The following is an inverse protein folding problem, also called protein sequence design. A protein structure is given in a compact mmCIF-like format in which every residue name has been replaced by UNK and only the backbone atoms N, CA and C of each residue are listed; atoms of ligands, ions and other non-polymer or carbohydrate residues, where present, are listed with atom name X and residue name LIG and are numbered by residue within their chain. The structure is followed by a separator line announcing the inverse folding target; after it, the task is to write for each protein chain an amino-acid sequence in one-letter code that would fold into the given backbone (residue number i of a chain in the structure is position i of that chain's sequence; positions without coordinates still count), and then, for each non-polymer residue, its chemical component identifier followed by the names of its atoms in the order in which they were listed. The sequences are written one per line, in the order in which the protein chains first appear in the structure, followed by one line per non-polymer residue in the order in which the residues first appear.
data_IF_125423053434
#
_entry.id   IF_125423053434
#
_cell.length_a   1.000
_cell.length_b   1.000
_cell.length_c   1.000
_cell.angle_alpha   90.00
_cell.angle_beta   90.00
_cell.angle_gamma   90.00
#
_symmetry.space_group_name_H-M   'P 1'
#
loop_
_entity.id
_entity.type
_entity.pdbx_description
1 polymer ?
#
# COMPACT_ATOMS: atom_id res chain seq x y z
N UNK A 1 23.22 9.59 144.20
CA UNK A 1 21.93 8.97 143.05
C UNK A 1 21.67 10.49 141.84
N UNK A 2 22.34 10.36 140.37
CA UNK A 2 21.97 12.09 139.41
C UNK A 2 21.12 11.08 138.81
N UNK A 3 20.17 11.93 138.65
CA UNK A 3 19.10 11.85 137.71
C UNK A 3 19.37 11.84 136.47
N UNK A 4 19.09 10.49 135.46
CA UNK A 4 18.87 10.57 133.61
C UNK A 4 18.27 11.65 133.21
N UNK A 5 17.64 12.52 133.82
CA UNK A 5 17.22 13.87 132.69
C UNK A 5 18.03 14.97 132.30
N UNK A 6 19.24 14.84 132.41
CA UNK A 6 20.17 16.34 131.87
C UNK A 6 20.47 15.24 130.70
N UNK A 7 20.60 14.14 131.00
CA UNK A 7 21.69 14.18 129.16
C UNK A 7 20.84 14.32 127.88
N UNK A 8 19.37 14.02 128.10
CA UNK A 8 18.21 14.36 126.95
C UNK A 8 18.21 15.85 126.72
N UNK A 9 18.38 17.05 127.84
CA UNK A 9 18.15 18.33 127.60
C UNK A 9 19.24 18.45 127.35
N UNK A 10 20.47 18.42 126.97
CA UNK A 10 22.24 18.63 126.57
C UNK A 10 22.01 18.20 124.84
N UNK A 11 21.18 16.90 124.89
CA UNK A 11 21.65 16.41 122.83
C UNK A 11 20.39 17.22 123.04
N UNK A 12 19.22 18.17 122.93
CA UNK A 12 17.97 18.70 122.01
C UNK A 12 19.28 20.44 122.02
N UNK A 13 19.87 20.71 122.68
CA UNK A 13 20.79 21.97 122.85
C UNK A 13 21.97 22.12 121.87
N UNK A 14 22.37 20.84 121.39
CA UNK A 14 23.24 20.78 120.48
C UNK A 14 22.67 20.34 118.86
N UNK A 15 21.58 20.38 118.54
CA UNK A 15 20.57 20.00 117.40
C UNK A 15 20.20 21.04 117.07
N UNK A 16 19.55 21.98 118.06
CA UNK A 16 18.89 23.31 117.54
C UNK A 16 20.36 24.71 116.84
N UNK A 17 21.48 24.28 117.08
CA UNK A 17 22.05 24.88 116.10
C UNK A 17 22.21 24.31 114.56
N UNK A 18 22.31 23.08 114.55
CA UNK A 18 22.53 22.40 113.47
C UNK A 18 21.49 22.82 112.81
N UNK A 19 19.99 22.75 113.31
CA UNK A 19 18.58 23.02 112.82
C UNK A 19 18.51 24.24 111.92
N UNK A 20 19.30 25.39 112.85
CA UNK A 20 19.17 27.06 112.35
C UNK A 20 20.48 26.78 111.24
N UNK A 21 21.74 26.12 111.37
CA UNK A 21 22.44 26.06 110.18
C UNK A 21 21.42 25.48 109.00
N UNK A 22 20.82 24.50 108.97
CA UNK A 22 20.03 24.12 107.82
C UNK A 22 19.15 25.00 107.22
N UNK A 23 18.23 25.87 108.07
CA UNK A 23 17.10 26.94 108.07
C UNK A 23 18.10 27.82 107.16
N UNK A 24 18.93 28.22 107.46
CA UNK A 24 19.87 29.21 106.27
C UNK A 24 20.40 29.11 105.30
N UNK A 25 20.97 27.28 105.40
CA UNK A 25 21.45 26.74 103.83
C UNK A 25 20.21 26.59 102.98
N UNK A 26 18.60 26.67 103.10
CA UNK A 26 17.68 26.56 102.42
C UNK A 26 17.08 28.11 102.21
N UNK A 27 17.64 28.15 100.98
CA UNK A 27 16.90 29.60 100.60
C UNK A 27 15.62 29.15 99.61
N UNK A 28 14.35 29.45 99.89
CA UNK A 28 13.25 29.46 99.61
C UNK A 28 13.12 30.07 98.34
N UNK A 29 13.72 30.98 98.27
CA UNK A 29 13.35 32.23 97.29
C UNK A 29 13.71 31.60 96.00
N UNK A 30 15.16 31.27 96.27
CA UNK A 30 16.03 30.69 94.49
C UNK A 30 15.14 29.42 94.20
N UNK A 31 14.73 28.28 95.55
CA UNK A 31 13.80 27.49 94.92
C UNK A 31 12.98 27.74 93.92
N UNK A 32 12.14 28.39 94.59
CA UNK A 32 10.77 28.99 93.52
C UNK A 32 11.05 29.58 92.34
N UNK A 33 12.06 30.34 92.69
CA UNK A 33 12.59 30.82 90.77
C UNK A 33 13.29 30.02 89.91
N UNK A 34 14.02 28.55 90.40
CA UNK A 34 13.93 27.38 89.62
C UNK A 34 12.51 26.91 89.52
N UNK A 35 11.94 26.59 90.36
CA UNK A 35 10.76 26.03 90.01
C UNK A 35 9.89 26.78 89.27
N UNK A 36 10.13 27.78 89.21
CA UNK A 36 9.19 29.23 88.14
C UNK A 36 10.19 28.84 86.81
N UNK A 37 11.29 29.12 86.39
CA UNK A 37 11.91 28.84 85.29
C UNK A 37 11.86 27.10 84.67
N UNK A 38 12.17 26.41 85.12
CA UNK A 38 11.68 25.08 84.96
C UNK A 38 10.21 25.03 84.36
N UNK A 39 9.05 25.22 84.90
CA UNK A 39 7.73 25.16 84.42
C UNK A 39 7.40 26.05 83.46
N UNK A 40 8.18 27.15 82.70
CA UNK A 40 8.51 28.06 81.59
C UNK A 40 9.12 27.66 80.78
N UNK A 41 9.97 26.87 80.96
CA UNK A 41 10.86 25.57 80.42
C UNK A 41 10.18 24.61 79.75
N UNK A 42 9.34 23.87 80.52
CA UNK A 42 8.43 22.84 80.24
C UNK A 42 7.05 23.63 79.58
N UNK A 43 6.43 24.37 79.41
CA UNK A 43 5.20 25.22 78.96
C UNK A 43 5.87 25.56 77.45
N UNK A 44 7.07 26.26 77.36
CA UNK A 44 7.49 26.64 76.16
C UNK A 44 7.95 25.05 75.14
N UNK A 45 8.47 24.45 75.91
CA UNK A 45 8.38 22.84 75.51
C UNK A 45 7.21 21.87 74.40
N UNK A 46 5.96 22.21 76.07
CA UNK A 46 4.94 21.52 75.31
C UNK A 46 4.45 22.74 74.15
N UNK A 47 4.73 23.92 74.17
CA UNK A 47 3.89 24.64 73.19
C UNK A 47 4.99 24.61 71.55
N UNK A 48 6.49 24.27 71.58
CA UNK A 48 6.79 23.89 70.73
C UNK A 48 6.12 22.38 70.39
N UNK A 49 6.50 21.44 71.13
CA UNK A 49 5.91 20.37 70.54
C UNK A 49 4.71 20.11 69.90
N UNK A 50 3.23 21.28 70.26
CA UNK A 50 2.18 21.26 70.05
C UNK A 50 2.35 21.92 68.34
N UNK A 51 3.24 22.71 67.70
CA UNK A 51 3.94 23.39 66.68
C UNK A 51 3.97 22.35 65.90
N UNK A 52 4.34 21.84 66.29
CA UNK A 52 5.56 20.52 65.40
C UNK A 52 4.56 19.70 64.89
N UNK A 53 3.87 18.68 66.12
CA UNK A 53 2.84 18.21 66.04
C UNK A 53 1.51 18.42 64.78
N UNK A 54 0.90 19.67 64.94
CA UNK A 54 0.05 20.47 64.10
C UNK A 54 1.07 20.60 62.36
N UNK A 55 2.58 20.67 62.42
CA UNK A 55 3.01 20.68 61.19
C UNK A 55 2.83 19.46 60.75
N UNK A 56 3.09 18.21 61.71
CA UNK A 56 3.33 16.76 61.25
C UNK A 56 1.76 16.56 60.40
N UNK A 57 1.36 16.63 61.39
CA UNK A 57 -0.42 16.81 60.90
C UNK A 57 -0.97 16.96 59.27
N UNK A 58 -0.59 18.10 59.19
CA UNK A 58 -0.96 19.15 58.12
C UNK A 58 -0.22 18.28 56.91
N UNK A 59 1.48 18.18 57.55
CA UNK A 59 1.75 17.30 56.31
C UNK A 59 1.63 16.14 55.83
N UNK A 60 0.86 15.20 56.79
CA UNK A 60 0.16 13.63 56.82
C UNK A 60 -0.65 14.52 55.70
N UNK A 61 -1.84 14.90 55.76
CA UNK A 61 -3.03 15.19 55.15
C UNK A 61 -2.60 15.79 53.48
N UNK A 62 -1.59 16.33 54.10
CA UNK A 62 -0.96 16.52 52.32
C UNK A 62 -0.53 15.73 51.36
N UNK A 63 0.51 14.74 52.16
CA UNK A 63 0.92 13.67 51.70
C UNK A 63 -0.28 12.92 51.04
N UNK A 64 -1.91 12.48 51.90
CA UNK A 64 -2.80 11.48 51.59
C UNK A 64 -3.44 12.26 50.69
N UNK A 65 -3.54 13.49 50.63
CA UNK A 65 -4.16 14.15 49.39
C UNK A 65 -3.30 13.70 47.54
N UNK A 66 -1.83 13.75 47.43
CA UNK A 66 -1.14 13.30 46.62
C UNK A 66 -1.44 12.27 46.39
N UNK A 67 -1.44 11.44 47.43
CA UNK A 67 -1.81 10.00 47.21
C UNK A 67 -2.82 9.59 46.59
N UNK A 68 -3.60 10.40 47.03
CA UNK A 68 -5.30 9.90 46.49
C UNK A 68 -5.07 10.46 45.18
N UNK A 69 -4.54 11.75 44.49
CA UNK A 69 -4.83 12.08 43.38
C UNK A 69 -3.37 11.12 42.38
N UNK A 70 -2.80 10.77 42.85
CA UNK A 70 -1.75 9.74 42.02
C UNK A 70 -2.63 8.32 41.83
N UNK A 71 -3.49 8.35 43.15
CA UNK A 71 -4.07 6.92 42.92
C UNK A 71 -4.86 7.04 41.78
N UNK A 72 -6.09 8.39 41.76
CA UNK A 72 -6.65 8.51 40.77
C UNK A 72 -6.13 8.63 39.12
N UNK A 73 -5.00 9.04 39.16
CA UNK A 73 -4.20 9.00 37.71
C UNK A 73 -3.67 7.18 37.16
N UNK A 74 -4.06 6.78 38.44
CA UNK A 74 -3.03 5.14 38.20
C UNK A 74 -4.36 4.23 37.72
N UNK A 75 -5.38 4.57 38.66
CA UNK A 75 -6.79 4.10 38.15
C UNK A 75 -6.61 4.57 36.55
N UNK A 76 -6.64 3.60 35.39
CA UNK A 76 -6.94 3.34 33.98
C UNK A 76 -8.40 4.17 33.87
N UNK A 77 -8.12 5.42 33.21
CA UNK A 77 -9.32 6.38 32.90
C UNK A 77 -10.05 5.42 32.30
N UNK A 78 -11.44 5.69 32.75
CA UNK A 78 -12.74 4.77 32.40
C UNK A 78 -13.18 4.93 30.60
N UNK A 79 -12.72 5.80 29.78
CA UNK A 79 -12.33 5.71 28.20
C UNK A 79 -10.81 5.13 27.87
N UNK A 80 -10.35 4.56 28.65
CA UNK A 80 -8.57 4.11 28.13
C UNK A 80 -9.23 2.69 27.51
N UNK A 81 -9.23 1.90 25.96
CA UNK A 81 -9.06 0.37 26.14
C UNK A 81 -8.36 -0.14 26.97
N UNK A 82 -9.34 -0.99 27.27
CA UNK A 82 -9.07 -2.61 28.33
C UNK A 82 -7.53 -3.07 27.53
N UNK A 83 -6.53 -3.92 28.57
CA UNK A 83 -5.42 -4.35 27.78
C UNK A 83 -5.60 -4.83 26.40
N UNK A 84 -6.54 -5.68 26.50
CA UNK A 84 -7.07 -6.86 25.79
C UNK A 84 -7.57 -6.06 24.24
N UNK A 85 -8.72 -4.82 24.39
CA UNK A 85 -8.88 -4.40 23.03
C UNK A 85 -7.59 -3.21 22.56
N UNK A 86 -6.64 -2.84 23.58
CA UNK A 86 -5.30 -2.62 23.04
C UNK A 86 -4.55 -3.34 22.20
N UNK A 87 -4.27 -4.28 22.87
CA UNK A 87 -3.48 -5.40 22.07
C UNK A 87 -4.46 -5.90 20.85
N UNK A 88 -5.62 -6.07 20.82
CA UNK A 88 -5.99 -6.35 19.38
C UNK A 88 -6.24 -4.86 18.26
N UNK A 89 -5.83 -3.75 18.97
CA UNK A 89 -5.81 -2.71 18.07
C UNK A 89 -4.55 -2.66 17.45
N UNK A 90 -3.38 -3.36 18.48
CA UNK A 90 -2.04 -3.31 17.50
C UNK A 90 -1.95 -4.12 16.80
N UNK A 91 -2.76 -5.10 16.98
CA UNK A 91 -2.70 -6.46 16.06
C UNK A 91 -3.37 -5.92 14.21
N UNK A 92 -4.10 -5.69 14.49
CA UNK A 92 -4.81 -5.06 13.71
C UNK A 92 -4.06 -3.74 12.85
N UNK A 93 -3.86 -3.06 13.78
CA UNK A 93 -2.82 -1.94 12.68
C UNK A 93 -1.61 -2.48 11.98
N UNK A 94 -1.36 -3.28 13.08
CA UNK A 94 0.27 -4.85 12.22
C UNK A 94 -0.29 -5.47 10.98
N UNK A 95 -1.86 -5.68 10.95
CA UNK A 95 -1.78 -6.03 9.23
C UNK A 95 -2.48 -5.38 8.90
N UNK A 96 -2.86 -4.13 8.88
CA UNK A 96 -3.06 -3.06 8.10
C UNK A 96 -2.24 -2.91 7.38
N UNK A 97 -0.73 -2.66 7.91
CA UNK A 97 0.30 -1.90 7.54
C UNK A 97 0.90 -3.29 6.75
N UNK A 98 1.10 -4.62 7.27
CA UNK A 98 1.67 -5.33 6.44
C UNK A 98 0.87 -5.80 5.12
N UNK A 99 -0.41 -5.41 4.74
CA UNK A 99 -1.35 -5.07 3.66
C UNK A 99 -1.49 -4.23 2.76
N UNK A 100 -1.29 -3.02 3.41
CA UNK A 100 -0.38 -1.58 2.55
C UNK A 100 0.86 -1.95 2.04
N UNK A 101 1.17 -2.55 2.51
CA UNK A 101 3.26 -2.74 2.27
C UNK A 101 2.80 -3.62 1.02
N UNK A 102 2.29 -4.61 0.74
CA UNK A 102 2.11 -5.89 0.26
C UNK A 102 1.10 -4.90 -1.39
N UNK A 103 -0.04 -3.95 -0.88
CA UNK A 103 -0.70 -3.57 -1.98
C UNK A 103 0.34 -2.41 -2.75
N UNK A 104 1.42 -1.97 -1.94
CA UNK A 104 2.01 -0.70 -2.55
C UNK A 104 3.13 -1.51 -3.53
N UNK A 105 3.65 -2.49 -2.84
CA UNK A 105 4.88 -3.33 -4.01
C UNK A 105 4.00 -4.15 -4.79
N UNK A 106 2.95 -4.24 -4.79
CA UNK A 106 2.18 -5.36 -5.99
C UNK A 106 1.50 -3.82 -7.61
N UNK A 107 1.81 -2.60 -6.62
CA UNK A 107 1.30 -1.85 -7.59
C UNK A 107 2.71 -1.06 -8.13
N UNK A 108 3.41 -0.75 -7.72
CA UNK A 108 5.09 -0.75 -7.86
C UNK A 108 5.12 -1.57 -9.24
N UNK A 109 5.51 -3.15 -8.72
CA UNK A 109 5.60 -4.18 -9.90
C UNK A 109 4.95 -4.17 -10.59
N UNK A 110 3.31 -3.64 -10.75
CA UNK A 110 2.50 -3.30 -12.14
C UNK A 110 3.18 -2.41 -12.79
N UNK A 111 3.79 -1.20 -12.05
CA UNK A 111 3.88 0.11 -13.19
C UNK A 111 4.87 -0.10 -13.16
N UNK A 112 6.04 -0.56 -13.14
CA UNK A 112 7.61 -1.73 -13.25
C UNK A 112 7.14 -2.35 -14.97
N UNK A 113 6.68 -3.16 -14.66
CA UNK A 113 5.66 -4.03 -16.13
C UNK A 113 5.11 -3.40 -17.10
N UNK A 114 4.30 -2.55 -16.65
CA UNK A 114 3.85 -1.55 -17.83
C UNK A 114 4.96 -0.34 -18.65
N UNK A 115 5.79 0.03 -17.42
CA UNK A 115 6.68 0.67 -17.83
C UNK A 115 8.10 0.21 -18.65
N UNK A 116 8.03 -1.17 -18.76
CA UNK A 116 9.08 -2.10 -19.56
C UNK A 116 8.12 -1.85 -20.84
N UNK A 117 6.79 -2.48 -20.71
CA UNK A 117 5.85 -2.93 -22.30
C UNK A 117 5.79 -1.09 -22.90
N UNK A 118 6.18 -0.50 -22.39
CA UNK A 118 5.98 1.29 -23.06
C UNK A 118 7.03 1.52 -23.71
N UNK A 119 8.09 0.68 -23.08
CA UNK A 119 9.47 0.69 -23.25
C UNK A 119 9.72 0.44 -24.79
N UNK A 120 9.43 -1.35 -24.47
CA UNK A 120 9.25 -1.97 -25.36
C UNK A 120 8.51 -1.73 -26.97
N UNK A 121 7.30 -1.31 -26.94
CA UNK A 121 6.69 -0.25 -27.48
C UNK A 121 7.26 0.69 -28.47
N UNK A 122 7.71 1.48 -27.82
CA UNK A 122 8.51 2.85 -28.16
C UNK A 122 9.93 2.44 -29.07
N UNK A 123 10.12 1.07 -28.76
CA UNK A 123 11.59 0.51 -29.40
C UNK A 123 11.15 -0.45 -30.66
N UNK A 124 9.87 -0.90 -30.71
CA UNK A 124 9.34 -1.35 -31.83
C UNK A 124 8.74 -0.24 -32.78
N UNK A 125 8.16 0.76 -32.60
CA UNK A 125 7.14 1.83 -33.26
C UNK A 125 8.93 2.35 -34.25
N UNK A 126 10.01 3.02 -33.17
CA UNK A 126 11.10 3.17 -33.80
C UNK A 126 11.82 2.31 -34.73
N UNK A 127 11.43 1.49 -34.58
CA UNK A 127 12.09 0.32 -35.83
C UNK A 127 11.32 0.17 -37.20
N UNK A 128 9.64 0.27 -36.88
CA UNK A 128 8.97 0.52 -38.03
C UNK A 128 9.48 1.89 -38.53
N UNK A 129 9.27 2.71 -37.76
CA UNK A 129 9.54 4.20 -38.80
C UNK A 129 10.81 3.89 -39.29
N UNK A 130 11.50 3.18 -38.96
CA UNK A 130 13.23 3.20 -40.15
C UNK A 130 12.85 2.36 -40.66
N UNK A 131 11.85 1.12 -40.55
CA UNK A 131 12.00 0.56 -41.39
C UNK A 131 11.45 0.88 -42.65
N UNK A 132 10.15 1.69 -42.47
CA UNK A 132 9.33 2.47 -43.26
C UNK A 132 10.22 3.51 -43.97
N UNK A 133 11.13 4.33 -43.49
CA UNK A 133 12.16 5.11 -44.30
C UNK A 133 12.90 4.85 -45.48
N UNK A 134 13.38 3.42 -44.62
CA UNK A 134 14.15 2.58 -45.51
C UNK A 134 13.41 2.41 -46.99
N UNK A 135 11.96 1.97 -46.89
CA UNK A 135 11.32 1.43 -47.99
C UNK A 135 10.77 2.55 -49.11
N UNK A 136 11.12 3.88 -48.38
CA UNK A 136 10.56 5.01 -48.90
C UNK A 136 12.17 5.65 -49.91
N UNK A 137 12.65 5.35 -49.11
CA UNK A 137 14.01 5.59 -49.88
C UNK A 137 14.45 4.94 -51.02
N UNK A 138 14.36 3.59 -50.90
CA UNK A 138 14.45 2.28 -51.77
C UNK A 138 13.70 2.87 -53.05
N UNK A 139 12.57 2.53 -52.62
CA UNK A 139 11.36 3.54 -53.67
C UNK A 139 11.62 4.99 -54.25
N UNK A 140 12.35 5.55 -53.43
CA UNK A 140 12.79 6.88 -54.55
C UNK A 140 13.73 6.79 -55.43
N UNK A 141 15.00 5.94 -54.41
CA UNK A 141 16.41 5.45 -55.34
C UNK A 141 16.05 5.14 -56.78
N UNK A 142 14.92 4.62 -57.41
CA UNK A 142 14.70 3.66 -57.93
C UNK A 142 15.80 1.76 -58.15
N UNK A 143 15.92 1.57 -57.19
CA UNK A 143 16.65 0.34 -56.83
C UNK A 143 15.47 -0.76 -56.97
N UNK A 144 14.37 -0.42 -57.48
CA UNK A 144 13.41 -1.25 -57.43
C UNK A 144 13.31 -2.06 -59.29
N UNK A 145 14.92 -2.76 -59.34
CA UNK A 145 15.31 -3.24 -60.50
C UNK A 145 14.21 -4.49 -61.29
N UNK A 146 13.05 -4.90 -60.38
CA UNK A 146 11.99 -5.80 -60.34
C UNK A 146 10.21 -5.39 -59.93
N UNK A 147 10.22 -4.39 -61.05
CA UNK A 147 9.13 -3.96 -61.17
C UNK A 147 7.94 -4.80 -61.68
N UNK A 148 8.51 -6.52 -61.60
CA UNK A 148 7.98 -7.44 -61.64
C UNK A 148 7.16 -8.13 -60.75
N UNK A 149 7.72 -7.39 -60.02
CA UNK A 149 7.10 -8.40 -58.46
C UNK A 149 5.73 -8.20 -57.52
N UNK A 150 5.29 -6.15 -58.15
CA UNK A 150 4.03 -5.97 -57.64
C UNK A 150 3.30 -5.70 -58.17
N UNK A 151 3.46 -6.11 -59.85
CA UNK A 151 2.20 -6.43 -60.49
C UNK A 151 2.06 -7.63 -60.81
N UNK A 152 2.98 -8.94 -60.91
CA UNK A 152 2.59 -10.07 -60.30
C UNK A 152 2.15 -10.72 -58.91
N UNK A 153 2.12 -9.73 -58.13
CA UNK A 153 1.30 -9.92 -56.73
C UNK A 153 0.22 -9.53 -56.85
N UNK A 154 -0.41 -8.34 -57.46
CA UNK A 154 -1.48 -7.74 -57.83
C UNK A 154 -2.21 -8.78 -58.64
N UNK A 155 -1.61 -9.50 -59.87
CA UNK A 155 -2.16 -10.42 -60.56
C UNK A 155 -2.98 -11.87 -59.42
N UNK A 156 -1.79 -12.32 -58.73
CA UNK A 156 -1.91 -13.64 -58.01
C UNK A 156 -3.14 -13.01 -57.23
N UNK A 157 -3.13 -12.24 -56.73
CA UNK A 157 -4.37 -11.26 -55.66
C UNK A 157 -5.31 -11.54 -56.63
N UNK A 158 -5.55 -11.40 -57.68
CA UNK A 158 -6.82 -11.12 -58.33
C UNK A 158 -7.26 -12.49 -58.71
N UNK A 159 -6.41 -13.63 -59.32
CA UNK A 159 -6.70 -14.99 -59.42
C UNK A 159 -6.94 -15.46 -58.65
N UNK A 160 -6.69 -15.16 -57.19
CA UNK A 160 -6.43 -16.63 -56.08
C UNK A 160 -8.65 -15.83 -55.73
N UNK A 161 -8.67 -14.45 -55.80
CA UNK A 161 -10.04 -14.09 -55.46
C UNK A 161 -10.80 -14.67 -56.53
N UNK A 162 -11.11 -14.75 -57.66
CA UNK A 162 -11.47 -15.33 -59.02
C UNK A 162 -11.88 -16.81 -58.39
N UNK A 163 -10.77 -17.45 -57.69
CA UNK A 163 -10.71 -19.05 -57.42
C UNK A 163 -12.03 -18.72 -56.11
N UNK A 164 -11.76 -17.88 -55.01
CA UNK A 164 -12.60 -17.90 -54.10
C UNK A 164 -13.77 -17.57 -54.65
N UNK A 165 -14.22 -17.03 -55.50
CA UNK A 165 -15.92 -16.55 -56.25
C UNK A 165 -15.74 -17.90 -57.15
N UNK A 166 -15.23 -18.73 -56.87
CA UNK A 166 -16.05 -19.68 -57.87
C UNK A 166 -15.67 -20.31 -59.16
N UNK A 167 -14.89 -19.43 -59.86
CA UNK A 167 -14.64 -19.21 -61.15
C UNK A 167 -12.93 -19.77 -60.98
N UNK A 168 -12.69 -21.26 -61.75
CA UNK A 168 -11.66 -22.02 -62.13
C UNK A 168 -11.62 -21.82 -63.69
N UNK A 169 -10.29 -21.43 -64.21
CA UNK A 169 -9.96 -21.30 -65.48
C UNK A 169 -9.93 -22.59 -65.58
N UNK A 170 -10.01 -23.73 -66.72
CA UNK A 170 -9.12 -24.48 -67.26
C UNK A 170 -8.51 -24.25 -68.66
N UNK A 171 -6.90 -25.09 -68.37
CA UNK A 171 -6.16 -24.90 -69.78
C UNK A 171 -6.68 -25.56 -70.93
N UNK A 172 -6.72 -25.26 -71.52
CA UNK A 172 -6.84 -25.90 -73.27
C UNK A 172 -6.35 -27.25 -73.75
N UNK A 173 -6.83 -27.86 -73.63
CA UNK A 173 -6.15 -28.90 -74.14
C UNK A 173 -5.58 -29.16 -75.47
N UNK A 174 -5.06 -28.24 -75.90
CA UNK A 174 -4.23 -28.49 -77.29
C UNK A 174 -3.16 -29.42 -77.51
N UNK A 175 -3.54 -30.00 -78.50
CA UNK A 175 -2.32 -31.47 -78.66
C UNK A 175 -1.01 -30.86 -79.37
N UNK A 176 0.20 -30.18 -78.31
CA UNK A 176 1.27 -30.55 -79.41
C UNK A 176 2.45 -30.36 -78.31
N UNK A 177 2.92 -31.33 -77.87
CA UNK A 177 4.36 -30.65 -77.30
C UNK A 177 5.07 -29.97 -77.67
N UNK A 178 5.39 -28.62 -77.26
CA UNK A 178 6.29 -27.31 -77.66
C UNK A 178 6.43 -26.37 -76.38
N UNK A 179 7.22 -26.90 -75.52
CA UNK A 179 7.72 -26.13 -74.02
C UNK A 179 7.42 -24.54 -73.99
N UNK A 180 6.60 -24.30 -72.60
CA UNK A 180 6.79 -23.19 -72.61
C UNK A 180 5.79 -21.60 -73.17
N UNK A 181 4.73 -21.96 -73.60
CA UNK A 181 3.42 -20.74 -73.71
C UNK A 181 2.11 -21.30 -73.24
N UNK A 182 1.66 -20.76 -71.96
CA UNK A 182 0.69 -21.05 -71.50
C UNK A 182 -0.71 -20.38 -72.71
N UNK A 183 -1.23 -21.27 -73.59
CA UNK A 183 -1.84 -21.28 -74.43
C UNK A 183 -3.40 -20.80 -73.45
N UNK A 184 -4.27 -19.67 -74.13
CA UNK A 184 -5.17 -19.18 -73.43
C UNK A 184 -6.50 -19.93 -73.07
N UNK A 185 -6.94 -19.95 -71.92
CA UNK A 185 -7.56 -20.85 -71.40
C UNK A 185 -8.83 -20.33 -72.77
N UNK A 186 -10.03 -21.88 -73.02
CA UNK A 186 -10.63 -21.90 -73.77
C UNK A 186 -11.96 -21.95 -72.82
N UNK A 187 -11.95 -22.00 -71.58
CA UNK A 187 -13.38 -22.51 -70.90
C UNK A 187 -13.00 -22.19 -69.20
N UNK A 188 -13.79 -21.53 -68.74
CA UNK A 188 -14.40 -21.27 -67.55
C UNK A 188 -15.58 -21.80 -66.94
N UNK A 189 -14.27 -22.82 -65.65
CA UNK A 189 -15.80 -23.39 -64.35
C UNK A 189 -16.18 -22.14 -63.82
N UNK A 190 -17.25 -21.99 -63.87
CA UNK A 190 -18.44 -21.66 -62.50
C UNK A 190 -19.10 -21.91 -61.95
N UNK A 191 -18.78 -21.97 -60.62
CA UNK A 191 -19.55 -23.31 -59.50
C UNK A 191 -20.19 -22.17 -58.94
N UNK A 192 -21.53 -22.81 -58.56
CA UNK A 192 -22.44 -21.39 -58.06
C UNK A 192 -22.32 -22.63 -56.37
N UNK A 193 -22.41 -22.19 -55.46
CA UNK A 193 -22.50 -22.75 -54.43
C UNK A 193 -23.81 -23.06 -54.15
N UNK A 194 -24.74 -22.16 -54.47
CA UNK A 194 -26.14 -22.69 -54.23
C UNK A 194 -26.98 -23.47 -54.87
N UNK A 195 -26.18 -23.92 -56.20
CA UNK A 195 -26.70 -25.42 -57.38
C UNK A 195 -25.81 -26.13 -57.22
N UNK A 196 -25.68 -26.82 -56.86
CA UNK A 196 -24.41 -28.14 -57.23
C UNK A 196 -23.38 -28.16 -58.05
N UNK A 197 -24.30 -27.92 -59.31
CA UNK A 197 -23.65 -27.66 -60.59
C UNK A 197 -22.74 -27.49 -60.79
N UNK A 198 -21.84 -27.74 -61.42
CA UNK A 198 -20.45 -26.81 -62.04
C UNK A 198 -20.63 -26.50 -63.73
N UNK A 199 -20.91 -25.42 -64.33
CA UNK A 199 -20.96 -24.91 -65.53
C UNK A 199 -20.03 -24.74 -66.24
N UNK A 200 -20.02 -25.52 -67.28
CA UNK A 200 -18.57 -24.65 -68.23
C UNK A 200 -19.06 -23.62 -69.39
N UNK A 201 -18.28 -22.70 -69.35
CA UNK A 201 -18.50 -21.51 -69.83
C UNK A 201 -17.13 -21.40 -70.79
N UNK A 202 -17.70 -21.36 -71.85
CA UNK A 202 -16.52 -21.62 -73.26
C UNK A 202 -16.45 -20.13 -73.48
N UNK A 203 -15.07 -20.03 -73.40
CA UNK A 203 -14.55 -17.97 -73.41
C UNK A 203 -15.02 -17.59 -75.03
N UNK A 204 -15.27 -16.58 -75.26
CA UNK A 204 -15.29 -16.08 -76.29
C UNK A 204 -13.66 -16.25 -77.15
N UNK A 205 -13.34 -16.74 -78.51
CA UNK A 205 -12.40 -16.13 -79.34
C UNK A 205 -12.03 -14.76 -79.23
N UNK A 206 -10.57 -14.31 -79.39
CA UNK A 206 -10.11 -13.24 -79.74
C UNK A 206 -10.81 -12.16 -80.46
N UNK A 207 -11.17 -12.97 -82.02
CA UNK A 207 -11.98 -12.42 -82.63
C UNK A 207 -13.58 -12.18 -82.30
N UNK A 208 -14.05 -12.72 -81.32
CA UNK A 208 -15.33 -12.27 -81.36
C UNK A 208 -15.13 -11.93 -79.80
N UNK A 209 -13.92 -11.59 -78.80
CA UNK A 209 -14.27 -10.17 -77.62
C UNK A 209 -13.98 -9.07 -78.52
N UNK A 210 -13.96 -8.54 -79.60
CA UNK A 210 -14.31 -7.36 -80.15
C UNK A 210 -15.16 -6.55 -80.43
N UNK A 211 -16.77 -7.83 -80.24
CA UNK A 211 -17.75 -6.89 -80.53
C UNK A 211 -18.71 -7.10 -78.70
N UNK A 212 -18.60 -5.67 -78.47
CA UNK A 212 -19.14 -5.67 -77.26
C UNK A 212 -20.34 -6.23 -76.96
N UNK A 213 -21.92 -6.68 -77.68
CA UNK A 213 -22.33 -7.51 -77.44
C UNK A 213 -22.73 -8.41 -76.85
N UNK A 214 -21.43 -9.57 -77.55
CA UNK A 214 -21.18 -10.60 -77.19
C UNK A 214 -20.45 -11.24 -75.88
N UNK A 215 -19.44 -9.79 -75.82
CA UNK A 215 -19.11 -9.28 -73.92
C UNK A 215 -19.91 -9.46 -73.22
N UNK A 216 -20.99 -8.44 -73.45
CA UNK A 216 -21.73 -8.02 -72.41
C UNK A 216 -23.12 -9.56 -72.38
N UNK A 217 -23.33 -10.29 -73.03
CA UNK A 217 -23.95 -11.44 -72.86
C UNK A 217 -22.96 -12.34 -72.40
N UNK A 218 -21.38 -13.01 -72.60
CA UNK A 218 -21.19 -13.58 -71.39
C UNK A 218 -20.68 -13.29 -69.72
N UNK A 219 -20.61 -11.80 -69.91
CA UNK A 219 -20.47 -10.86 -68.46
C UNK A 219 -21.81 -11.25 -68.34
N UNK A 220 -23.15 -10.98 -68.75
CA UNK A 220 -24.71 -11.50 -67.61
C UNK A 220 -24.72 -13.03 -67.91
N UNK A 221 -24.30 -13.55 -68.58
CA UNK A 221 -24.09 -15.39 -68.31
C UNK A 221 -23.47 -15.64 -66.83
N UNK A 222 -21.97 -15.38 -66.78
CA UNK A 222 -21.30 -15.48 -65.67
C UNK A 222 -21.84 -14.84 -64.21
N UNK A 223 -22.20 -13.64 -64.43
CA UNK A 223 -22.67 -13.06 -63.38
C UNK A 223 -24.44 -13.30 -62.95
N UNK A 224 -25.25 -14.51 -63.63
CA UNK A 224 -26.69 -14.80 -63.34
C UNK A 224 -26.15 -16.26 -62.88
N UNK A 225 -24.25 -16.66 -62.95
CA UNK A 225 -24.51 -17.97 -62.51
C UNK A 225 -23.69 -17.97 -61.24
N UNK A 226 -23.29 -16.77 -61.25
CA UNK A 226 -22.79 -16.96 -59.41
C UNK A 226 -23.91 -15.94 -58.79
N UNK A 227 -24.40 -14.95 -59.18
CA UNK A 227 -25.29 -14.20 -58.69
C UNK A 227 -26.95 -14.77 -58.46
N UNK A 228 -26.70 -16.05 -57.75
CA UNK A 228 -28.61 -16.38 -57.27
C UNK A 228 -27.93 -16.60 -55.88
N UNK A 229 -28.14 -15.12 -54.75
CA UNK A 229 -29.12 -15.03 -53.58
C UNK A 229 -29.74 -13.63 -53.62
#
# INVERSE_FOLDING_TARGET
MASPQVKSHQAWTDVIPVLQSVCQLINTDDDLYSVQETQNAIDNRARERSVEQDQIQAELKALAKKLKQAQSQLTRKPNQPTEQQHRESIQQLGKTQLSLGKATNEKESSIASKARALENLKEEYAALEKEREQWRENRLSGSDADGDSAETDGEALRLNLLQSLGYTLLPSPSNTSSINVPSAPNKILARNDAQSNITPVTLLSAEEAQDPEKLCALAGLLWGLTGSA
#
